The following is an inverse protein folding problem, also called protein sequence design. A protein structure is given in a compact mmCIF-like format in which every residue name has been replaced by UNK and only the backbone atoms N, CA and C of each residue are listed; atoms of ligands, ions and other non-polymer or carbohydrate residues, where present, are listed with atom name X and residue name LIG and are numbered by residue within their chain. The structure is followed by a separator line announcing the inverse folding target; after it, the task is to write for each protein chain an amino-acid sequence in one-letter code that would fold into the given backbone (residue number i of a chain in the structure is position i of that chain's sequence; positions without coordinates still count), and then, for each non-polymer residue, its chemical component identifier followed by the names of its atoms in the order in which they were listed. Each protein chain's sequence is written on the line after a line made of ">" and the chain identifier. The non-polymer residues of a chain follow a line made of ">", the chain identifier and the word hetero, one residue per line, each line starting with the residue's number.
data_IF_680817792003
#
_entry.id   IF_680817792003
#
_cell.length_a   1.000
_cell.length_b   1.000
_cell.length_c   1.000
_cell.angle_alpha   90.00
_cell.angle_beta   90.00
_cell.angle_gamma   90.00
#
_symmetry.space_group_name_H-M   'P 1'
#
loop_
_entity.id
_entity.type
_entity.pdbx_description
1 polymer ?
#
# COMPACT_ATOMS: atom_id res chain seq x y z
N UNK A 1 -2.15 6.38 -2.92
CA UNK A 1 -3.18 5.08 -3.22
C UNK A 1 -3.66 4.58 -1.64
N UNK A 2 -5.17 4.57 -2.13
CA UNK A 2 -5.99 4.44 -1.07
C UNK A 2 -6.74 2.51 -1.23
N UNK A 3 -6.78 1.93 0.51
CA UNK A 3 -6.87 0.89 0.63
C UNK A 3 -8.32 0.92 1.52
N UNK A 4 -9.36 0.26 1.48
CA UNK A 4 -10.37 -0.44 2.72
C UNK A 4 -10.23 -1.30 3.48
N UNK A 5 -10.14 -1.67 4.39
CA UNK A 5 -10.76 -2.57 5.32
C UNK A 5 -11.99 -2.12 5.96
N UNK A 6 -12.40 -3.83 5.37
CA UNK A 6 -14.36 -3.18 5.63
C UNK A 6 -14.06 -3.69 7.36
N UNK A 7 -15.24 -3.11 7.67
CA UNK A 7 -15.90 -3.78 9.13
C UNK A 7 -16.23 -5.49 9.04
N UNK A 8 -16.18 -5.95 9.99
CA UNK A 8 -15.83 -5.31 11.11
C UNK A 8 -14.16 -5.39 11.45
N UNK A 9 -13.99 -4.45 12.24
CA UNK A 9 -12.41 -3.82 12.64
C UNK A 9 -11.76 -4.79 13.24
N UNK A 10 -11.30 -5.87 13.70
CA UNK A 10 -10.53 -6.96 14.95
C UNK A 10 -9.71 -6.03 15.70
N UNK A 11 -9.52 -4.56 15.80
CA UNK A 11 -9.02 -3.80 16.68
C UNK A 11 -9.62 -2.52 16.50
N UNK A 12 -8.83 -1.51 17.21
CA UNK A 12 -8.91 -0.04 17.12
C UNK A 12 -7.91 0.77 15.36
N UNK A 13 -7.86 1.23 14.75
CA UNK A 13 -7.48 2.18 13.76
C UNK A 13 -5.59 2.36 14.28
N UNK A 14 -5.85 2.86 15.78
CA UNK A 14 -4.32 3.02 16.04
C UNK A 14 -3.62 1.74 16.03
N UNK A 15 -3.80 1.05 16.68
CA UNK A 15 -3.81 -0.27 17.20
C UNK A 15 -3.38 -1.20 15.74
N UNK A 16 -4.11 -1.14 15.55
CA UNK A 16 -3.83 -1.85 13.60
C UNK A 16 -2.49 -0.71 13.12
N UNK A 17 -2.64 0.42 13.17
CA UNK A 17 -1.37 0.92 12.07
C UNK A 17 -0.22 0.68 13.10
N UNK A 18 0.05 0.68 14.22
CA UNK A 18 0.80 0.34 15.26
C UNK A 18 1.41 -1.36 14.80
N UNK A 19 0.68 -2.08 14.75
CA UNK A 19 0.75 -3.87 14.19
C UNK A 19 1.56 -3.72 12.40
N UNK A 20 1.03 -2.58 11.99
CA UNK A 20 1.39 -2.27 10.79
C UNK A 20 3.22 -1.62 10.71
N UNK A 21 3.55 -1.12 12.16
CA UNK A 21 4.40 -0.20 12.27
C UNK A 21 4.72 0.80 11.91
N UNK A 22 3.32 1.56 12.20
CA UNK A 22 2.97 2.83 11.99
C UNK A 22 2.57 3.93 12.79
N UNK A 23 3.42 4.58 12.97
CA UNK A 23 3.18 5.64 14.44
C UNK A 23 2.71 7.06 14.20
N UNK A 24 1.46 7.58 15.01
CA UNK A 24 1.07 8.66 14.55
C UNK A 24 1.58 9.87 15.21
N UNK A 25 1.42 10.81 14.50
CA UNK A 25 2.12 11.87 14.35
C UNK A 25 1.01 13.12 14.54
N UNK A 26 0.11 13.33 13.54
CA UNK A 26 -1.13 14.47 14.28
C UNK A 26 -2.00 14.03 13.33
N UNK A 27 -3.17 14.71 13.52
CA UNK A 27 -4.98 14.68 13.14
C UNK A 27 -4.62 16.13 12.02
N UNK A 28 -5.16 15.52 10.61
CA UNK A 28 -5.20 16.92 9.65
C UNK A 28 -6.77 16.79 8.99
N UNK A 29 -7.88 17.28 8.98
CA UNK A 29 -8.92 17.12 8.20
C UNK A 29 -9.80 16.25 8.91
N UNK A 30 -9.40 16.00 10.20
CA UNK A 30 -10.35 15.01 10.37
C UNK A 30 -9.70 13.31 10.49
N UNK A 31 -8.81 13.46 9.96
CA UNK A 31 -7.51 12.24 9.31
C UNK A 31 -6.77 12.15 10.54
N UNK A 32 -6.41 10.93 10.96
CA UNK A 32 -5.17 10.69 11.81
C UNK A 32 -4.17 9.94 10.83
N UNK A 33 -3.30 10.89 11.41
CA UNK A 33 -1.83 10.84 10.37
C UNK A 33 -0.84 9.89 10.72
N UNK A 34 -0.44 9.57 10.16
CA UNK A 34 0.86 8.15 10.46
C UNK A 34 2.00 8.00 9.78
N UNK A 35 3.00 7.71 10.38
CA UNK A 35 3.98 7.12 9.41
C UNK A 35 4.77 6.46 9.83
N UNK A 36 5.94 5.94 8.63
CA UNK A 36 6.90 4.74 8.78
C UNK A 36 8.00 5.03 8.16
N UNK A 37 9.02 5.42 9.03
CA UNK A 37 9.94 5.60 8.64
C UNK A 37 11.04 4.49 8.10
N UNK A 38 11.74 4.67 6.87
CA UNK A 38 12.49 3.85 6.23
C UNK A 38 14.25 3.68 7.06
N UNK A 39 14.52 4.89 7.46
CA UNK A 39 15.90 5.09 8.18
C UNK A 39 15.42 6.20 9.18
N UNK A 40 16.91 6.24 10.05
CA UNK A 40 16.97 7.07 10.99
C UNK A 40 16.32 8.77 10.97
N UNK A 41 16.95 9.50 9.50
CA UNK A 41 16.40 10.56 9.16
C UNK A 41 14.95 10.94 9.08
N UNK A 42 14.34 11.82 8.95
CA UNK A 42 12.57 12.10 8.75
C UNK A 42 12.06 11.40 7.13
N UNK A 43 12.79 11.91 6.65
CA UNK A 43 12.74 11.30 5.32
C UNK A 43 13.90 10.27 4.97
N UNK A 44 13.86 9.39 3.50
CA UNK A 44 11.88 8.77 3.53
C UNK A 44 10.75 8.58 3.90
N UNK A 45 10.16 8.56 4.12
CA UNK A 45 8.64 7.49 5.17
C UNK A 45 7.60 7.70 4.14
N UNK A 46 7.10 6.37 4.37
CA UNK A 46 5.31 6.32 4.13
C UNK A 46 4.79 7.31 4.87
N UNK A 47 3.82 7.65 4.73
CA UNK A 47 2.77 8.74 5.09
C UNK A 47 1.27 8.01 5.02
N UNK A 48 0.85 7.46 5.48
CA UNK A 48 -0.84 7.20 6.02
C UNK A 48 -1.85 8.34 6.31
N UNK A 49 -2.75 8.53 5.84
CA UNK A 49 -4.24 9.08 6.64
C UNK A 49 -5.45 8.23 6.75
N UNK A 50 -6.06 7.99 7.53
CA UNK A 50 -6.59 6.75 8.26
C UNK A 50 -7.78 7.54 8.92
N UNK A 51 -8.73 7.18 7.98
CA UNK A 51 -10.26 7.50 8.60
C UNK A 51 -11.16 6.54 8.88
N UNK A 52 -11.85 6.30 9.48
CA UNK A 52 -12.97 5.54 9.85
C UNK A 52 -14.41 6.11 9.91
N UNK A 53 -15.22 5.06 8.79
CA UNK A 53 -16.84 4.98 8.94
C UNK A 53 -17.29 3.65 8.57
N UNK A 54 -18.45 3.85 8.22
CA UNK A 54 -19.54 2.58 8.67
C UNK A 54 -18.63 1.14 7.95
N UNK A 55 -18.42 1.51 6.51
CA UNK A 55 -17.89 0.69 5.64
C UNK A 55 -16.49 -0.05 6.13
N UNK A 56 -15.67 0.57 7.45
CA UNK A 56 -14.17 0.17 7.20
C UNK A 56 -13.61 1.52 8.04
N UNK A 57 -12.00 0.76 8.16
CA UNK A 57 -10.74 2.27 8.09
C UNK A 57 -10.30 1.91 6.88
N UNK A 58 -10.45 3.39 5.98
CA UNK A 58 -9.84 3.86 5.00
C UNK A 58 -8.42 4.75 4.97
N UNK A 59 -7.34 4.46 4.62
CA UNK A 59 -5.99 4.27 4.25
C UNK A 59 -5.75 4.72 3.50
N UNK A 60 -5.53 5.82 2.63
CA UNK A 60 -4.38 6.89 2.20
C UNK A 60 -3.17 6.76 2.42
N UNK A 61 -2.47 6.55 1.65
CA UNK A 61 -0.94 6.05 1.42
C UNK A 61 0.18 6.52 0.52
N UNK A 62 1.05 7.45 0.49
CA UNK A 62 2.06 7.91 -0.34
C UNK A 62 3.23 7.95 0.42
N UNK A 63 4.04 8.01 -0.40
CA UNK A 63 5.66 8.06 -0.18
C UNK A 63 6.11 9.65 -0.27
N UNK A 64 6.55 9.85 1.03
CA UNK A 64 7.34 11.17 1.17
C UNK A 64 8.88 10.96 0.92
N UNK A 65 9.46 12.07 0.21
CA UNK A 65 10.59 12.03 0.02
C UNK A 65 11.12 13.40 -0.17
N UNK A 66 12.55 13.87 0.12
CA UNK A 66 12.55 15.71 0.12
C UNK A 66 13.68 15.35 -0.78
N UNK A 67 13.51 16.37 -1.81
CA UNK A 67 15.05 16.64 -2.40
C UNK A 67 16.14 17.12 -1.70
N UNK A 68 17.12 16.13 -1.72
CA UNK A 68 18.69 16.95 -0.70
C UNK A 68 18.99 17.82 -0.74
N UNK A 69 18.59 18.59 -2.18
CA UNK A 69 19.21 20.03 -2.79
C UNK A 69 18.38 21.13 -2.34
N UNK A 70 17.19 21.45 -3.37
CA UNK A 70 16.06 22.01 -3.00
C UNK A 70 15.24 22.07 -1.67
N UNK A 71 15.32 20.99 -0.96
CA UNK A 71 14.23 20.79 0.35
C UNK A 71 13.08 20.37 -0.38
N UNK A 72 12.26 20.67 -1.50
CA UNK A 72 11.11 20.45 -2.02
C UNK A 72 10.81 19.33 -1.84
N UNK A 73 9.26 18.70 -1.11
CA UNK A 73 9.04 17.22 -1.35
C UNK A 73 8.29 17.02 -3.00
N UNK A 74 8.12 15.97 -2.71
CA UNK A 74 7.55 15.00 -4.00
C UNK A 74 6.00 14.45 -4.22
N UNK A 75 5.68 15.79 -3.05
CA UNK A 75 3.66 15.20 -3.79
C UNK A 75 3.32 15.60 -4.75
N UNK A 76 4.07 16.22 -5.47
CA UNK A 76 3.45 16.91 -6.79
C UNK A 76 3.54 15.78 -8.23
N UNK A 77 4.78 14.46 -7.45
CA UNK A 77 4.83 13.42 -8.14
C UNK A 77 4.14 12.66 -7.92
N UNK A 78 3.40 11.88 -9.43
CA UNK A 78 2.28 10.84 -9.51
C UNK A 78 3.49 9.64 -8.49
N UNK A 79 4.25 9.13 -8.92
CA UNK A 79 5.05 8.04 -8.32
C UNK A 79 5.18 8.12 -6.85
N UNK A 80 4.96 9.39 -6.12
CA UNK A 80 4.78 9.14 -4.94
C UNK A 80 3.31 8.54 -4.27
N UNK A 81 2.09 8.34 -5.35
CA UNK A 81 1.51 7.87 -4.37
C UNK A 81 0.91 6.39 -5.55
N UNK A 82 1.61 5.78 -6.37
CA UNK A 82 1.41 5.16 -6.83
C UNK A 82 2.85 4.26 -7.49
N UNK A 83 2.77 3.01 -7.75
CA UNK A 83 4.21 2.05 -8.40
C UNK A 83 4.45 1.34 -6.98
N UNK A 84 5.60 0.93 -7.64
CA UNK A 84 6.00 -0.61 -6.89
C UNK A 84 6.16 0.01 -5.21
N UNK A 85 7.04 0.58 -5.14
CA UNK A 85 6.64 0.90 -3.58
C UNK A 85 5.66 1.33 -2.51
N UNK A 86 4.72 1.84 -3.24
CA UNK A 86 3.78 2.10 -2.73
C UNK A 86 2.45 1.06 -2.57
N UNK A 87 2.53 0.31 -3.57
CA UNK A 87 1.53 -0.87 -3.80
C UNK A 87 2.62 -2.07 -2.79
N UNK A 88 3.47 -2.32 -2.84
CA UNK A 88 4.58 -3.16 -1.93
C UNK A 88 4.00 -2.63 -0.47
N UNK A 89 4.16 -1.56 -0.11
CA UNK A 89 3.69 -1.43 1.79
C UNK A 89 2.10 -0.96 1.71
N UNK A 90 0.82 -0.72 1.02
CA UNK A 90 0.04 -1.08 0.92
C UNK A 90 -0.24 -2.43 1.01
N UNK A 91 0.68 -3.41 0.31
CA UNK A 91 0.13 -5.17 0.57
C UNK A 91 0.53 -5.58 1.80
N UNK A 92 1.85 -4.66 2.37
CA UNK A 92 2.38 -4.93 3.68
C UNK A 92 1.89 -4.45 4.60
N UNK A 93 0.93 -3.88 4.80
CA UNK A 93 -0.05 -3.18 5.45
C UNK A 93 -1.42 -3.89 5.84
N UNK A 94 -1.98 -4.60 4.45
CA UNK A 94 -3.16 -5.28 4.58
C UNK A 94 -2.68 -6.87 5.32
N UNK A 95 -1.59 -7.26 4.62
CA UNK A 95 -1.23 -8.47 5.59
C UNK A 95 -0.66 -8.31 6.89
N UNK A 96 0.02 -7.17 7.35
CA UNK A 96 -0.17 -7.10 8.85
C UNK A 96 -1.59 -6.86 9.34
N UNK A 97 -1.77 -5.89 9.15
CA UNK A 97 -3.54 -5.93 9.64
C UNK A 97 -4.27 -7.04 9.71
N UNK A 98 -4.51 -7.65 8.57
CA UNK A 98 -5.43 -8.44 8.25
C UNK A 98 -4.69 -10.31 8.27
N UNK A 99 -3.51 -10.57 8.62
CA UNK A 99 -2.94 -11.65 8.09
C UNK A 99 -2.69 -12.41 6.85
N UNK A 100 -1.92 -13.57 6.40
CA UNK A 100 -2.06 -13.59 4.45
C UNK A 100 -4.12 -13.28 3.95
N UNK A 101 -3.65 -11.80 3.54
CA UNK A 101 -4.81 -12.28 2.58
C UNK A 101 -4.89 -12.33 1.32
N UNK A 102 -6.48 -13.18 0.60
CA UNK A 102 -6.82 -12.88 -0.63
C UNK A 102 -6.59 -11.19 -1.43
N UNK A 103 -5.64 -10.78 -1.77
CA UNK A 103 -5.52 -9.48 -2.28
C UNK A 103 -6.95 -8.77 -3.34
N UNK A 104 -7.81 -8.12 -2.64
CA UNK A 104 -8.86 -7.51 -3.27
C UNK A 104 -8.60 -6.22 -3.67
N UNK A 105 -7.81 -5.99 -4.61
CA UNK A 105 -7.70 -4.24 -5.45
C UNK A 105 -8.86 -4.01 -5.20
N UNK A 106 -9.32 -3.27 -4.82
CA UNK A 106 -10.21 -1.73 -5.06
C UNK A 106 -9.86 -0.86 -6.17
N UNK A 107 -9.87 -1.12 -7.20
CA UNK A 107 -9.23 0.74 -8.42
C UNK A 107 -10.48 1.40 -8.17
N UNK A 108 -10.34 2.40 -8.13
CA UNK A 108 -11.49 3.41 -8.27
C UNK A 108 -10.95 4.08 -9.62
N UNK A 109 -10.80 3.66 -10.76
CA UNK A 109 -11.05 4.08 -11.57
C UNK A 109 -12.52 4.89 -12.69
N UNK A 110 -12.82 5.86 -13.21
CA UNK A 110 -13.51 6.33 -13.62
C UNK A 110 -13.40 5.76 -15.12
N UNK A 111 -14.71 4.93 -15.50
CA UNK A 111 -14.69 3.99 -16.81
C UNK A 111 -14.47 2.39 -16.73
N UNK A 112 -15.31 1.84 -16.23
CA UNK A 112 -15.65 0.03 -16.73
C UNK A 112 -15.52 -0.36 -18.19
N UNK A 113 -15.09 -1.56 -18.33
CA UNK A 113 -15.71 -2.64 -17.42
C UNK A 113 -14.24 -4.10 -16.97
N UNK A 114 -15.59 -4.29 -15.97
CA UNK A 114 -15.07 -5.94 -15.48
C UNK A 114 -15.10 -6.73 -17.00
N UNK A 115 -13.58 -7.62 -16.62
CA UNK A 115 -13.52 -9.10 -17.29
C UNK A 115 -12.77 -10.07 -16.38
N UNK A 116 -13.37 -11.35 -16.44
CA UNK A 116 -13.48 -12.54 -15.18
C UNK A 116 -12.87 -12.69 -15.12
N UNK A 117 -12.27 -13.23 -13.83
CA UNK A 117 -11.69 -14.60 -13.13
C UNK A 117 -10.80 -15.43 -14.42
N UNK A 118 -9.81 -15.68 -14.46
CA UNK A 118 -9.55 -16.92 -15.13
C UNK A 118 -8.06 -17.14 -14.15
N UNK A 119 -8.60 -18.65 -13.29
CA UNK A 119 -7.79 -19.55 -12.64
C UNK A 119 -5.78 -19.97 -12.81
N UNK A 120 -4.79 -20.78 -12.25
CA UNK A 120 -3.89 -20.09 -12.15
C UNK A 120 -3.51 -21.08 -13.34
N UNK A 121 -2.49 -20.45 -14.14
CA UNK A 121 -2.04 -20.72 -15.56
C UNK A 121 -0.35 -21.75 -15.28
N UNK A 122 -0.55 -22.68 -15.41
CA UNK A 122 0.91 -23.68 -15.15
C UNK A 122 1.75 -23.38 -16.06
N UNK A 123 3.46 -22.97 -15.16
CA UNK A 123 4.42 -22.55 -15.63
C UNK A 123 4.70 -23.08 -16.80
N UNK A 124 4.53 -22.47 -17.78
CA UNK A 124 5.52 -22.70 -19.10
C UNK A 124 6.94 -22.81 -19.16
N UNK A 125 7.63 -24.13 -19.17
CA UNK A 125 9.40 -24.08 -19.27
C UNK A 125 9.41 -22.55 -20.36
N UNK A 126 10.46 -22.22 -19.91
CA UNK A 126 11.37 -21.66 -21.05
C UNK A 126 12.01 -22.32 -22.29
N UNK A 127 11.92 -22.28 -23.78
CA UNK A 127 12.56 -22.40 -24.52
C UNK A 127 13.93 -22.47 -24.57
N UNK A 128 14.65 -22.15 -23.52
CA UNK A 128 15.97 -21.58 -23.23
C UNK A 128 15.93 -22.82 -22.05
N UNK A 129 14.88 -23.53 -21.22
CA UNK A 129 15.44 -24.52 -20.74
C UNK A 129 14.69 -25.85 -21.16
N UNK A 130 14.33 -26.28 -22.50
CA UNK A 130 14.04 -26.84 -22.92
C UNK A 130 15.47 -27.08 -24.07
N UNK A 131 15.61 -25.84 -24.79
CA UNK A 131 17.33 -26.80 -25.82
C UNK A 131 18.78 -26.44 -24.83
N UNK A 132 18.42 -26.39 -23.74
CA UNK A 132 19.58 -26.36 -22.91
C UNK A 132 20.05 -27.26 -22.01
N UNK A 133 18.93 -28.09 -22.01
CA UNK A 133 19.16 -28.97 -20.39
C UNK A 133 19.11 -30.23 -20.62
N UNK A 134 20.36 -30.77 -21.57
CA UNK A 134 20.86 -32.19 -21.36
C UNK A 134 22.39 -32.19 -21.24
N UNK A 135 22.81 -32.72 -20.06
CA UNK A 135 23.89 -33.35 -20.12
C UNK A 135 23.53 -34.85 -20.06
#
# INVERSE_FOLDING_TARGET
>A
MRQLIPHPLSNTPEALMNKAGYVRHCVETGRACYHRRLNDPPFPRFHAYVSTNEKGMEIDLHFDALDSITHKGNHDQTWAYEGGRVNEEANRILTAICGQLPHKEIYHAPGHPLSSSHLPTKKKKSLFEILFKTM
#
